data_IF_183785306622
#
_entry.id   IF_183785306622
#
_cell.length_a   1.000
_cell.length_b   1.000
_cell.length_c   1.000
_cell.angle_alpha   90.00
_cell.angle_beta   90.00
_cell.angle_gamma   90.00
#
_symmetry.space_group_name_H-M   'P 1'
#
loop_
_entity.id
_entity.type
_entity.pdbx_description
1 polymer ?
#
# COMPACT_ATOMS: atom_id res chain seq x y z
N UNK A 1 -12.28 -3.90 -31.34
CA UNK A 1 -10.70 -2.95 -31.29
C UNK A 1 -10.57 -2.74 -29.68
N UNK A 2 -9.48 -2.99 -30.01
CA UNK A 2 -8.83 -2.46 -28.16
C UNK A 2 -9.03 -1.06 -27.50
N UNK A 3 -9.53 -1.36 -27.14
CA UNK A 3 -9.37 0.01 -26.00
C UNK A 3 -7.97 -0.38 -25.05
N UNK A 4 -7.26 0.30 -25.26
CA UNK A 4 -6.17 0.49 -24.37
C UNK A 4 -6.74 0.93 -23.40
N UNK A 5 -6.33 0.22 -22.02
CA UNK A 5 -6.19 0.77 -20.74
C UNK A 5 -4.82 1.24 -20.46
N UNK A 6 -4.89 2.69 -19.82
CA UNK A 6 -3.57 2.63 -19.01
C UNK A 6 -3.32 2.67 -17.25
N UNK A 7 -2.72 2.77 -16.76
CA UNK A 7 -2.86 2.29 -15.18
C UNK A 7 -1.66 3.76 -14.89
N UNK A 8 -2.06 4.73 -14.31
CA UNK A 8 -1.17 5.28 -13.57
C UNK A 8 -1.31 5.07 -12.02
N UNK A 9 0.41 5.50 -11.36
CA UNK A 9 -0.18 6.06 -9.92
C UNK A 9 -0.96 7.54 -9.72
N UNK A 10 -1.92 7.29 -8.33
CA UNK A 10 -2.29 8.22 -8.53
C UNK A 10 -1.36 9.13 -7.70
N UNK A 11 -1.91 10.67 -7.64
CA UNK A 11 -1.17 11.76 -7.25
C UNK A 11 -2.04 11.73 -5.29
N UNK A 12 -0.59 11.99 -4.59
CA UNK A 12 -1.18 12.28 -3.06
C UNK A 12 -1.09 11.21 -2.28
N UNK A 13 -1.50 11.06 -1.60
CA UNK A 13 -1.22 9.83 -0.94
C UNK A 13 -3.02 9.20 -0.30
N UNK A 14 -2.74 7.81 0.37
CA UNK A 14 -3.79 7.13 0.59
C UNK A 14 -4.23 7.27 1.70
N UNK A 15 -5.83 7.35 1.73
CA UNK A 15 -7.11 7.55 2.70
C UNK A 15 -6.47 6.60 3.80
N UNK A 16 -7.29 7.06 4.54
CA UNK A 16 -7.06 6.12 5.87
C UNK A 16 -9.12 4.64 5.69
N UNK A 17 -9.30 5.36 4.78
CA UNK A 17 -10.09 4.42 4.37
C UNK A 17 -9.32 3.20 3.48
N UNK A 18 -9.09 3.69 2.33
CA UNK A 18 -8.13 2.61 1.57
C UNK A 18 -7.37 1.56 2.32
N UNK A 19 -6.25 2.70 3.59
CA UNK A 19 -5.34 1.70 4.20
C UNK A 19 -6.04 0.72 5.32
N UNK A 20 -7.36 1.04 5.29
CA UNK A 20 -8.36 -0.26 5.93
C UNK A 20 -8.62 -0.99 5.27
N UNK A 21 -8.79 -0.84 3.71
CA UNK A 21 -9.45 -1.95 3.00
C UNK A 21 -7.81 -2.65 2.64
N UNK A 22 -6.99 -2.20 2.25
CA UNK A 22 -5.71 -2.82 2.21
C UNK A 22 -5.29 -3.76 3.04
N UNK A 23 -5.50 -3.20 4.58
CA UNK A 23 -5.37 -4.20 5.68
C UNK A 23 -5.85 -5.34 5.48
N UNK A 24 -7.04 -5.51 5.43
CA UNK A 24 -7.70 -6.85 5.01
C UNK A 24 -6.92 -7.76 4.29
N UNK A 25 -6.46 -7.12 3.04
CA UNK A 25 -5.96 -7.30 2.11
C UNK A 25 -4.80 -8.28 2.45
N UNK A 26 -3.94 -7.68 3.01
CA UNK A 26 -2.24 -7.67 3.39
C UNK A 26 -2.53 -9.36 3.88
N UNK A 27 -2.79 -9.97 4.87
CA UNK A 27 -2.37 -11.29 5.63
C UNK A 27 -1.11 -11.18 5.79
N UNK A 28 -0.36 -12.04 5.68
CA UNK A 28 1.26 -12.28 6.62
C UNK A 28 1.90 -11.18 5.96
N UNK A 29 1.51 -10.68 4.79
CA UNK A 29 2.45 -9.47 4.12
C UNK A 29 2.64 -8.58 4.83
N UNK A 30 2.13 -7.94 5.97
CA UNK A 30 2.12 -6.54 6.60
C UNK A 30 3.71 -6.64 7.26
N UNK A 31 4.08 -7.75 7.53
CA UNK A 31 5.24 -7.48 7.72
C UNK A 31 6.53 -6.82 7.18
N UNK A 32 6.74 -7.73 6.03
CA UNK A 32 7.07 -7.36 4.31
C UNK A 32 7.18 -5.95 4.36
N UNK A 33 5.91 -5.67 3.83
CA UNK A 33 5.17 -4.36 4.01
C UNK A 33 5.69 -3.29 5.07
N UNK A 34 5.84 -3.73 6.01
CA UNK A 34 6.26 -2.90 6.81
C UNK A 34 7.80 -2.16 6.69
N UNK A 35 8.54 -2.89 6.43
CA UNK A 35 10.01 -3.54 6.22
C UNK A 35 9.84 -2.29 4.94
N UNK A 36 9.42 -2.62 4.30
CA UNK A 36 9.47 -2.01 2.69
C UNK A 36 9.23 -1.07 2.84
N UNK A 37 8.26 0.11 3.95
CA UNK A 37 7.82 1.02 4.53
C UNK A 37 8.77 1.91 5.36
N UNK A 38 9.69 1.15 6.01
CA UNK A 38 10.62 1.92 6.39
C UNK A 38 11.09 1.86 8.40
N UNK A 39 9.99 0.91 8.48
CA UNK A 39 10.01 0.15 9.51
C UNK A 39 10.99 -0.86 10.36
N UNK A 40 11.92 -0.81 11.44
CA UNK A 40 12.34 -1.38 11.77
C UNK A 40 12.00 -2.91 12.55
N UNK A 41 12.96 -3.92 13.02
CA UNK A 41 12.03 -5.05 13.84
C UNK A 41 11.58 -4.65 14.93
N UNK A 42 12.16 -3.57 15.85
CA UNK A 42 11.38 -3.59 17.10
C UNK A 42 10.11 -2.73 16.87
N UNK A 43 9.72 -2.21 15.30
CA UNK A 43 8.65 -1.31 15.28
C UNK A 43 7.35 -2.55 14.67
N UNK A 44 8.41 -3.15 14.41
CA UNK A 44 7.45 -4.79 13.58
C UNK A 44 6.88 -5.78 14.66
N UNK A 45 7.96 -5.98 15.68
CA UNK A 45 7.51 -6.62 16.88
C UNK A 45 6.22 -6.00 17.70
N UNK A 46 6.45 -4.38 17.70
CA UNK A 46 5.41 -3.95 18.69
C UNK A 46 3.82 -3.93 17.92
N UNK A 47 3.89 -3.51 16.48
CA UNK A 47 2.65 -3.63 16.07
C UNK A 47 2.31 -5.44 15.95
N UNK A 48 3.05 -6.50 16.33
CA UNK A 48 2.73 -7.73 16.13
C UNK A 48 1.64 -7.82 17.61
N UNK A 49 2.51 -7.32 18.82
CA UNK A 49 2.77 -7.99 19.64
C UNK A 49 1.19 -7.10 20.07
N UNK A 50 0.40 -5.58 20.26
CA UNK A 50 -0.12 -4.74 20.21
C UNK A 50 -1.26 -5.31 20.05
N UNK A 51 -1.45 -5.77 18.83
CA UNK A 51 -2.63 -6.81 18.20
C UNK A 51 -3.07 -7.90 17.68
N UNK A 52 -4.18 -8.61 17.66
CA UNK A 52 -3.96 -10.05 17.82
C UNK A 52 -5.07 -10.56 16.52
N UNK A 53 -5.00 -9.74 15.51
CA UNK A 53 -5.80 -9.98 14.58
C UNK A 53 -4.52 -9.41 13.06
N UNK A 54 -4.16 -9.95 12.04
CA UNK A 54 -3.68 -9.91 10.85
C UNK A 54 -4.24 -8.50 10.34
N UNK A 55 -5.05 -8.34 10.42
CA UNK A 55 -5.66 -6.82 9.65
C UNK A 55 -5.40 -5.66 10.71
N UNK A 56 -5.67 -6.20 11.70
CA UNK A 56 -5.25 -4.94 12.65
C UNK A 56 -3.75 -4.73 13.12
N UNK A 57 -2.56 -5.94 12.53
CA UNK A 57 -1.52 -5.24 12.96
C UNK A 57 -1.32 -4.73 11.90
N UNK A 58 -1.77 -5.16 10.12
CA UNK A 58 -1.74 -4.07 9.12
C UNK A 58 -2.20 -3.10 9.15
N UNK A 59 -3.42 -2.78 9.97
CA UNK A 59 -3.51 -1.23 9.89
C UNK A 59 -2.96 -0.46 10.68
N UNK A 60 -2.57 -1.12 11.55
CA UNK A 60 -1.44 -0.01 12.71
C UNK A 60 -0.86 -0.03 12.04
N UNK A 61 -0.24 -0.40 11.67
CA UNK A 61 1.59 -0.41 10.83
C UNK A 61 1.39 0.43 9.40
N UNK A 62 0.32 0.44 8.49
CA UNK A 62 -0.27 1.53 7.87
C UNK A 62 -0.43 2.82 7.88
N UNK A 63 -1.33 2.94 9.16
CA UNK A 63 -1.57 4.10 10.19
C UNK A 63 -0.25 5.12 10.54
N UNK A 64 0.73 4.23 10.73
CA UNK A 64 1.92 4.87 11.55
C UNK A 64 2.93 5.27 10.39
N UNK A 65 2.63 4.24 9.58
CA UNK A 65 3.29 5.15 8.45
C UNK A 65 3.09 6.20 7.69
N UNK A 66 1.99 6.83 7.53
CA UNK A 66 1.45 7.48 6.90
C UNK A 66 1.16 9.38 8.26
N UNK A 67 1.48 8.86 9.04
CA UNK A 67 1.38 9.56 10.16
C UNK A 67 3.13 9.85 10.31
N UNK A 68 3.81 9.09 10.21
CA UNK A 68 5.30 9.43 10.48
C UNK A 68 5.69 10.25 8.71
N UNK A 69 5.39 9.32 7.73
CA UNK A 69 6.16 10.26 6.58
C UNK A 69 5.16 11.75 6.36
N UNK A 70 3.87 11.77 6.67
CA UNK A 70 2.87 12.93 6.53
C UNK A 70 2.88 12.82 4.94
N UNK A 71 3.35 14.21 4.48
CA UNK A 71 2.70 14.36 3.08
C UNK A 71 3.39 13.63 2.16
N UNK A 72 4.57 12.51 2.55
CA UNK A 72 5.19 11.70 1.87
C UNK A 72 4.68 10.46 1.83
N UNK A 73 3.67 9.86 2.82
CA UNK A 73 3.37 8.73 2.65
C UNK A 73 2.49 8.79 1.20
N UNK A 74 2.78 8.20 0.36
CA UNK A 74 2.26 8.90 -1.20
C UNK A 74 2.23 7.32 -1.60
N UNK A 75 0.69 7.69 -2.88
CA UNK A 75 0.29 6.58 -3.19
C UNK A 75 1.73 5.91 -4.29
N UNK A 76 2.65 6.88 -4.46
CA UNK A 76 4.18 6.41 -5.33
C UNK A 76 5.01 4.97 -4.63
N UNK A 77 5.08 5.34 -2.84
CA UNK A 77 5.72 4.91 -2.10
C UNK A 77 5.13 3.82 -2.01
N UNK A 78 3.61 3.59 -1.69
CA UNK A 78 3.36 2.72 -1.49
C UNK A 78 3.18 1.66 -2.32
N UNK A 79 3.22 1.70 -3.76
CA UNK A 79 2.95 1.31 -4.32
C UNK A 79 4.45 0.13 -5.01
N UNK A 80 5.64 1.51 -5.12
CA UNK A 80 6.66 0.61 -5.35
C UNK A 80 7.01 -0.84 -3.65
N UNK A 81 6.87 -0.02 -2.46
CA UNK A 81 6.78 -1.35 -1.60
C UNK A 81 5.86 -2.43 -2.15
N UNK A 82 4.67 -2.47 -2.17
CA UNK A 82 3.94 -3.40 -2.80
C UNK A 82 4.42 -4.29 -3.78
N UNK A 83 4.99 -3.77 -4.35
CA UNK A 83 5.34 -4.74 -5.94
C UNK A 83 6.63 -5.23 -5.26
N UNK A 84 7.32 -4.56 -4.08
CA UNK A 84 9.05 -5.18 -3.84
C UNK A 84 8.92 -6.77 -4.02
N UNK A 85 10.07 -7.56 -4.11
CA UNK A 85 10.47 -8.60 -4.36
C UNK A 85 10.00 -9.78 -3.18
N UNK A 86 10.23 -9.19 -2.12
CA UNK A 86 9.71 -9.53 -1.02
C UNK A 86 8.16 -9.56 -0.55
N UNK A 87 7.82 -8.39 -1.12
CA UNK A 87 6.12 -8.27 -0.58
C UNK A 87 5.24 -8.93 -1.89
N UNK A 88 5.52 -8.89 -3.20
CA UNK A 88 5.16 -9.09 -4.16
C UNK A 88 3.54 -9.58 -4.57
N UNK A 89 2.64 -8.47 -3.76
CA UNK A 89 1.48 -7.87 -3.98
C UNK A 89 1.47 -6.96 -5.22
N UNK A 90 1.35 -7.54 -6.37
CA UNK A 90 1.30 -6.33 -7.36
C UNK A 90 -0.13 -5.79 -7.60
N UNK A 91 -0.84 -7.17 -7.29
CA UNK A 91 -2.30 -6.73 -7.63
C UNK A 91 -2.48 -5.61 -6.86
N UNK A 92 -2.24 -5.93 -5.66
CA UNK A 92 -3.04 -4.71 -4.15
C UNK A 92 -2.23 -3.28 -5.03
N UNK A 93 -0.91 -3.14 -5.03
CA UNK A 93 -0.45 -2.34 -5.43
C UNK A 93 -1.34 -1.62 -6.77
N UNK A 94 -1.71 -2.05 -7.58
CA UNK A 94 -2.68 -1.90 -8.72
C UNK A 94 -3.90 -1.54 -8.75
N UNK A 95 -4.61 -2.08 -7.40
CA UNK A 95 -5.98 -2.19 -6.84
C UNK A 95 -6.28 -0.38 -5.95
N UNK A 96 -5.02 -0.26 -5.17
CA UNK A 96 -4.58 0.72 -4.25
C UNK A 96 -4.40 2.12 -4.67
N UNK A 97 -3.44 2.02 -5.54
CA UNK A 97 -2.45 2.93 -5.59
C UNK A 97 -2.52 3.33 -7.07
N UNK A 98 -2.80 3.11 -8.25
CA UNK A 98 -3.12 3.40 -9.72
C UNK A 98 -5.07 3.27 -9.72
N UNK A 99 -4.90 4.96 -10.73
CA UNK A 99 -5.91 4.45 -11.16
C UNK A 99 -6.08 4.59 -13.01
N UNK A 100 -6.95 4.49 -13.67
CA UNK A 100 -7.63 3.73 -14.95
C UNK A 100 -7.55 5.18 -15.68
N UNK A 101 -6.98 5.34 -16.68
CA UNK A 101 -6.83 6.55 -17.29
C UNK A 101 -6.91 5.45 -19.23
N UNK A 102 -7.83 6.14 -19.60
CA UNK A 102 -8.50 5.93 -21.02
C UNK A 102 -7.58 6.02 -21.78
N UNK A 103 -6.88 5.70 -22.39
CA UNK A 103 -6.03 6.16 -23.74
C UNK A 103 -7.22 6.74 -24.88
N UNK A 104 -6.93 8.19 -24.85
CA UNK A 104 -7.70 8.91 -25.37
C UNK A 104 -7.06 9.29 -27.01
N UNK A 105 -6.27 8.59 -26.84
CA UNK A 105 -4.77 8.96 -28.45
C UNK A 105 -6.16 9.59 -29.61
N UNK A 106 -6.79 8.79 -29.58
CA UNK A 106 -7.58 8.92 -30.89
C UNK A 106 -8.51 10.01 -30.92
N UNK A 107 -8.18 11.07 -32.11
CA UNK A 107 -8.91 12.34 -32.69
C UNK A 107 -10.55 11.59 -33.01
#
# INVERSE_FOLDING_TARGET
MLSSVIYEVKDGGPSDCELEELSLELGEKWEELGRRLGFNQAAITNFDEDNNKLAKKAFKMLMAWKQKEGCEATYAILYYALRHKLVKCNRLAELFCCEEIEDNASP
#
